data_IF_547759145724
#
_entry.id   IF_547759145724
#
_cell.length_a   1.000
_cell.length_b   1.000
_cell.length_c   1.000
_cell.angle_alpha   90.00
_cell.angle_beta   90.00
_cell.angle_gamma   90.00
#
_symmetry.space_group_name_H-M   'P 1'
#
loop_
_entity.id
_entity.type
_entity.pdbx_description
1 polymer ?
#
# COMPACT_ATOMS: atom_id res chain seq x y z
N UNK A 1 -9.07 20.16 -9.57
CA UNK A 1 -7.84 19.34 -10.18
C UNK A 1 -8.39 18.40 -10.85
N UNK A 2 -7.99 17.87 -11.93
CA UNK A 2 -7.60 17.11 -13.19
C UNK A 2 -7.13 15.63 -12.75
N UNK A 3 -7.70 14.95 -12.49
CA UNK A 3 -6.55 12.77 -12.08
C UNK A 3 -6.93 11.98 -12.83
N UNK A 4 -6.13 11.82 -13.60
CA UNK A 4 -6.03 10.72 -14.12
C UNK A 4 -5.99 9.12 -13.88
N UNK A 5 -6.90 8.28 -13.47
CA UNK A 5 -6.68 7.02 -12.90
C UNK A 5 -6.51 5.48 -13.94
N UNK A 6 -5.58 5.19 -13.76
CA UNK A 6 -4.93 4.33 -14.28
C UNK A 6 -5.31 2.91 -14.02
N UNK A 7 -5.70 1.85 -14.93
CA UNK A 7 -6.59 0.76 -14.21
C UNK A 7 -7.39 0.23 -13.52
N UNK A 8 -8.41 0.01 -14.14
CA UNK A 8 -10.09 -0.12 -13.82
C UNK A 8 -9.99 -1.19 -12.86
N UNK A 9 -9.39 -2.37 -12.40
CA UNK A 9 -9.45 -3.49 -12.01
C UNK A 9 -10.05 -3.63 -11.10
N UNK A 10 -10.13 -4.40 -9.69
CA UNK A 10 -10.81 -5.23 -8.72
C UNK A 10 -10.51 -3.72 -7.65
N UNK A 11 -9.59 -3.50 -7.70
CA UNK A 11 -9.18 -2.58 -6.41
C UNK A 11 -9.49 -1.14 -6.67
N UNK A 12 -9.39 -0.62 -7.80
CA UNK A 12 -9.53 0.69 -8.30
C UNK A 12 -11.18 0.53 -7.86
N UNK A 13 -12.65 -0.25 -8.38
CA UNK A 13 -13.62 0.08 -7.87
C UNK A 13 -13.73 -0.33 -6.92
N UNK A 14 -13.56 -1.33 -5.99
CA UNK A 14 -13.77 -1.52 -4.76
C UNK A 14 -13.48 -0.55 -3.60
N UNK A 15 -11.93 -0.02 -3.99
CA UNK A 15 -11.62 0.62 -2.80
C UNK A 15 -11.42 2.24 -3.29
N UNK A 16 -11.25 2.17 -4.53
CA UNK A 16 -10.89 4.21 -4.78
C UNK A 16 -11.93 4.81 -5.49
N UNK A 17 -12.64 4.08 -6.45
CA UNK A 17 -13.42 4.40 -7.47
C UNK A 17 -15.04 5.41 -6.50
N UNK A 18 -15.51 4.59 -5.39
CA UNK A 18 -16.48 5.11 -4.39
C UNK A 18 -15.89 6.21 -3.60
N UNK A 19 -14.74 6.52 -3.46
CA UNK A 19 -14.37 7.18 -2.66
C UNK A 19 -13.92 8.84 -3.56
N UNK A 20 -13.26 8.56 -4.85
CA UNK A 20 -12.54 9.89 -5.24
C UNK A 20 -13.26 10.63 -6.22
N UNK A 21 -14.87 9.63 -6.04
CA UNK A 21 -15.74 10.25 -7.58
C UNK A 21 -16.78 11.19 -6.38
N UNK A 22 -16.29 10.90 -5.44
CA UNK A 22 -17.23 12.41 -4.60
C UNK A 22 -16.71 13.20 -3.64
N UNK A 23 -15.03 13.54 -4.33
CA UNK A 23 -14.34 13.85 -3.92
C UNK A 23 -14.69 15.71 -4.69
N UNK A 24 -15.15 16.79 -3.96
CA UNK A 24 -15.52 18.21 -4.26
C UNK A 24 -13.82 18.58 -4.87
N UNK A 25 -14.38 19.52 -6.43
CA UNK A 25 -13.09 19.81 -6.79
C UNK A 25 -12.36 18.90 -7.35
N UNK A 26 -12.54 18.09 -7.69
CA UNK A 26 -11.41 16.52 -8.79
C UNK A 26 -12.37 16.13 -9.95
N UNK A 27 -11.96 16.51 -11.21
CA UNK A 27 -12.32 16.14 -12.02
C UNK A 27 -11.80 14.79 -12.29
N UNK A 28 -12.15 13.90 -12.60
CA UNK A 28 -11.62 12.57 -13.07
C UNK A 28 -11.19 12.04 -14.48
N UNK A 29 -9.99 12.11 -14.86
CA UNK A 29 -10.06 10.82 -16.52
C UNK A 29 -9.58 9.57 -16.02
N UNK A 30 -10.42 8.64 -16.91
CA UNK A 30 -10.44 6.75 -16.73
C UNK A 30 -9.59 6.87 -17.89
N UNK A 31 -8.92 5.73 -17.28
CA UNK A 31 -7.44 5.53 -18.75
C UNK A 31 -7.99 3.54 -18.10
N UNK A 32 -7.85 2.88 -19.24
CA UNK A 32 -7.63 1.37 -19.33
C UNK A 32 -8.03 0.44 -20.49
N UNK A 33 -7.28 -0.53 -20.70
CA UNK A 33 -7.34 -0.62 -21.90
C UNK A 33 -8.46 -2.06 -22.39
N UNK A 34 -9.25 -2.44 -21.83
CA UNK A 34 -10.46 -2.91 -22.00
C UNK A 34 -11.80 -1.62 -22.23
N UNK A 35 -12.19 -1.35 -22.78
CA UNK A 35 -13.06 -0.65 -23.92
C UNK A 35 -14.57 -0.64 -22.88
N UNK A 36 -15.14 -2.02 -22.77
CA UNK A 36 -15.99 -2.31 -22.12
C UNK A 36 -16.28 -1.68 -20.70
N UNK A 37 -15.25 -2.34 -19.77
CA UNK A 37 -15.14 -1.96 -18.61
C UNK A 37 -14.96 -0.05 -18.47
N UNK A 38 -13.86 0.52 -19.43
CA UNK A 38 -13.98 1.87 -19.84
C UNK A 38 -15.48 2.33 -19.65
N UNK A 39 -16.37 2.08 -20.31
CA UNK A 39 -17.52 3.14 -21.07
C UNK A 39 -18.05 2.53 -19.92
N UNK A 40 -18.10 1.59 -19.43
CA UNK A 40 -19.52 1.39 -17.93
C UNK A 40 -18.90 1.65 -16.97
N UNK A 41 -18.05 1.88 -16.47
CA UNK A 41 -17.27 2.69 -15.08
C UNK A 41 -17.81 4.35 -15.69
N UNK A 42 -17.21 4.79 -16.68
CA UNK A 42 -17.12 6.36 -16.94
C UNK A 42 -18.76 6.71 -17.23
N UNK A 43 -19.80 5.49 -17.61
CA UNK A 43 -21.21 6.30 -17.43
C UNK A 43 -21.81 5.75 -16.15
N UNK A 44 -21.27 5.11 -15.43
CA UNK A 44 -21.37 4.86 -13.92
C UNK A 44 -21.40 5.61 -12.94
N UNK A 45 -20.16 6.56 -13.46
CA UNK A 45 -19.80 7.68 -12.74
C UNK A 45 -19.76 8.93 -13.43
N UNK A 46 -20.17 8.98 -14.51
CA UNK A 46 -20.65 9.96 -14.91
C UNK A 46 -18.80 10.79 -15.33
N UNK A 47 -18.11 10.02 -15.66
CA UNK A 47 -16.73 10.58 -16.22
C UNK A 47 -16.81 11.05 -17.83
N UNK A 48 -16.53 11.94 -18.17
CA UNK A 48 -16.83 12.21 -19.14
C UNK A 48 -15.21 12.17 -20.19
N UNK A 49 -14.29 12.23 -20.02
CA UNK A 49 -12.85 12.00 -20.65
C UNK A 49 -12.43 10.74 -19.81
N UNK A 50 -11.86 9.52 -21.49
CA UNK A 50 -11.16 8.63 -21.11
C UNK A 50 -10.53 7.79 -22.15
N UNK A 51 -9.70 7.51 -22.09
CA UNK A 51 -9.01 7.10 -23.11
C UNK A 51 -8.34 5.22 -22.62
N UNK A 52 -8.34 4.91 -23.30
CA UNK A 52 -7.65 2.97 -23.82
C UNK A 52 -6.00 3.26 -23.49
N UNK A 53 -5.23 4.33 -24.02
CA UNK A 53 -3.72 4.29 -24.14
C UNK A 53 -3.27 5.66 -22.82
N UNK A 54 -2.81 4.88 -21.76
CA UNK A 54 -1.98 5.90 -20.35
C UNK A 54 -1.22 7.21 -21.21
N UNK A 55 -0.82 7.23 -22.61
CA UNK A 55 -0.20 8.58 -22.71
C UNK A 55 -0.43 9.51 -23.14
N UNK A 56 -2.47 9.17 -23.53
CA UNK A 56 -3.17 10.24 -23.84
C UNK A 56 -3.33 11.16 -22.69
N UNK A 57 -3.43 10.62 -21.81
CA UNK A 57 -3.30 11.59 -20.18
C UNK A 57 -2.78 12.78 -20.04
N UNK A 58 -1.49 12.29 -20.80
CA UNK A 58 -0.40 13.82 -21.05
C UNK A 58 -1.11 15.22 -21.70
N UNK A 59 -1.94 14.55 -22.91
CA UNK A 59 -2.61 15.65 -23.75
C UNK A 59 -3.91 15.74 -23.26
N UNK A 60 -4.01 15.45 -22.62
CA UNK A 60 -5.53 15.91 -21.95
C UNK A 60 -5.94 16.25 -20.77
N UNK A 61 -4.35 16.63 -20.27
CA UNK A 61 -3.94 17.80 -19.22
C UNK A 61 -4.15 17.64 -17.95
N UNK A 62 -3.73 16.37 -17.35
CA UNK A 62 -4.19 15.87 -15.68
C UNK A 62 -2.79 16.39 -14.90
N UNK A 63 -3.49 17.26 -13.75
CA UNK A 63 -2.20 17.49 -12.94
C UNK A 63 -1.93 16.45 -11.72
N UNK A 64 -2.57 15.05 -12.20
CA UNK A 64 -1.44 14.11 -11.56
C UNK A 64 -2.20 12.69 -11.77
N UNK A 65 -1.42 11.93 -11.41
CA UNK A 65 -2.35 9.96 -12.00
C UNK A 65 -2.31 9.07 -10.71
N UNK A 66 -3.06 8.13 -10.98
CA UNK A 66 -3.55 7.37 -9.83
C UNK A 66 -2.99 5.81 -10.26
N UNK A 67 -2.56 5.13 -10.15
CA UNK A 67 -1.48 3.97 -11.15
C UNK A 67 -2.32 2.67 -10.16
N UNK A 68 -3.50 2.14 -11.03
CA UNK A 68 -3.83 0.89 -10.18
C UNK A 68 -3.93 -0.26 -11.00
N UNK A 69 -2.78 -0.13 -12.16
CA UNK A 69 -3.01 -1.95 -13.06
C UNK A 69 -1.99 -2.96 -12.29
N UNK A 70 -1.82 -3.33 -12.98
CA UNK A 70 -1.12 -4.70 -12.75
C UNK A 70 0.26 -4.75 -12.52
N UNK A 71 1.03 -4.97 -11.15
CA UNK A 71 1.94 -4.51 -10.38
C UNK A 71 3.48 -4.55 -11.50
N UNK A 72 3.45 -5.61 -12.79
CA UNK A 72 4.28 -5.67 -13.56
C UNK A 72 4.76 -4.19 -14.60
N UNK A 73 3.49 -3.31 -14.40
CA UNK A 73 3.65 -2.46 -15.69
C UNK A 73 3.61 -1.01 -14.93
N UNK A 74 3.86 -1.14 -13.39
CA UNK A 74 3.99 0.02 -12.40
C UNK A 74 4.81 1.09 -13.00
N UNK A 75 6.55 0.03 -13.10
CA UNK A 75 7.60 0.96 -13.16
C UNK A 75 7.87 2.18 -14.80
N UNK A 76 6.91 1.07 -15.36
CA UNK A 76 7.15 1.69 -17.01
C UNK A 76 6.23 3.12 -17.00
N UNK A 77 4.63 3.26 -16.47
CA UNK A 77 3.81 3.69 -16.36
C UNK A 77 4.30 5.12 -15.38
N UNK A 78 4.67 4.66 -14.31
CA UNK A 78 4.86 5.59 -13.52
C UNK A 78 5.83 6.27 -13.89
N UNK A 79 7.10 5.85 -14.28
CA UNK A 79 8.62 6.40 -14.79
C UNK A 79 7.71 7.58 -16.48
N UNK A 80 7.11 7.05 -16.82
CA UNK A 80 6.30 7.65 -18.13
C UNK A 80 6.10 9.23 -17.70
N UNK A 81 4.77 9.03 -16.64
CA UNK A 81 4.52 10.69 -15.68
C UNK A 81 5.58 11.19 -14.86
N UNK A 82 6.47 10.94 -13.90
CA UNK A 82 7.57 11.38 -13.84
C UNK A 82 7.94 12.49 -14.82
N UNK A 83 8.36 12.10 -15.69
CA UNK A 83 9.39 12.23 -16.83
C UNK A 83 8.64 13.91 -17.66
N UNK A 84 7.08 13.40 -17.19
CA UNK A 84 6.59 14.66 -17.74
C UNK A 84 5.84 14.94 -17.18
N UNK A 85 6.44 15.66 -15.82
CA UNK A 85 6.31 16.44 -14.07
C UNK A 85 5.00 16.38 -13.90
N UNK A 86 4.26 15.26 -14.16
CA UNK A 86 3.24 14.91 -13.36
C UNK A 86 3.33 14.05 -12.17
N UNK A 87 2.86 14.61 -10.93
CA UNK A 87 2.62 13.62 -9.69
C UNK A 87 2.06 12.62 -10.05
N UNK A 88 2.56 11.68 -9.43
CA UNK A 88 2.55 10.28 -9.23
C UNK A 88 1.86 9.28 -7.94
N UNK A 89 0.72 9.24 -8.37
CA UNK A 89 0.20 7.93 -6.83
C UNK A 89 0.20 6.75 -8.13
N UNK A 90 0.90 5.69 -7.00
CA UNK A 90 1.26 3.57 -7.12
C UNK A 90 0.36 3.20 -6.36
N UNK A 91 -0.33 2.24 -6.56
CA UNK A 91 -0.60 1.25 -5.73
C UNK A 91 0.01 0.24 -5.56
N UNK A 92 0.45 -0.14 -4.33
CA UNK A 92 1.17 -1.15 -3.60
C UNK A 92 1.14 -2.58 -4.54
N UNK A 93 2.30 -3.28 -4.76
CA UNK A 93 3.49 -2.51 -4.65
C UNK A 93 4.22 -1.78 -5.55
N UNK A 94 4.92 -0.80 -5.30
CA UNK A 94 5.36 -0.06 -6.52
C UNK A 94 5.66 -0.34 -7.84
N UNK A 95 7.18 -1.92 -7.11
CA UNK A 95 7.55 -2.66 -8.51
C UNK A 95 7.72 -4.04 -7.85
N UNK A 96 8.27 -4.88 -8.56
CA UNK A 96 8.27 -6.21 -8.45
C UNK A 96 10.06 -6.42 -8.34
N UNK A 97 10.50 -5.55 -7.72
CA UNK A 97 12.61 -5.58 -7.17
C UNK A 97 12.49 -4.08 -6.33
N UNK A 98 13.52 -4.20 -5.63
CA UNK A 98 14.07 -3.04 -5.13
C UNK A 98 15.04 -2.44 -6.32
N UNK A 99 15.68 -2.95 -6.87
CA UNK A 99 16.30 -2.24 -7.62
C UNK A 99 15.33 -1.22 -9.32
N UNK A 100 13.68 -1.52 -9.63
CA UNK A 100 12.75 -0.68 -9.90
C UNK A 100 12.37 0.19 -9.14
N UNK A 101 12.56 0.00 -7.82
CA UNK A 101 11.76 1.04 -7.03
C UNK A 101 12.55 1.95 -7.29
N UNK A 102 14.16 1.62 -6.24
CA UNK A 102 14.74 2.42 -6.30
C UNK A 102 15.44 3.68 -7.83
N UNK A 103 15.08 2.96 -8.86
CA UNK A 103 14.90 3.71 -10.39
C UNK A 103 14.00 4.51 -10.19
N UNK A 104 12.77 4.39 -9.85
CA UNK A 104 11.79 5.23 -9.64
C UNK A 104 11.57 6.40 -8.80
N UNK A 105 12.39 6.37 -7.30
CA UNK A 105 12.74 7.48 -6.44
C UNK A 105 13.77 7.95 -7.02
N UNK A 106 14.77 7.84 -8.39
CA UNK A 106 15.76 8.53 -8.80
C UNK A 106 15.12 9.59 -9.46
N UNK A 107 14.14 8.73 -10.40
CA UNK A 107 13.29 9.14 -11.42
C UNK A 107 12.45 10.48 -10.71
N UNK A 108 11.76 10.27 -9.31
CA UNK A 108 11.06 10.81 -8.72
C UNK A 108 11.79 12.27 -8.44
N UNK A 109 13.15 12.30 -7.88
CA UNK A 109 14.19 12.91 -7.24
C UNK A 109 14.46 14.00 -8.30
N UNK A 110 14.89 13.14 -9.86
CA UNK A 110 15.68 13.72 -10.49
C UNK A 110 14.57 15.24 -11.52
N UNK A 111 13.39 14.60 -11.63
CA UNK A 111 12.49 15.25 -12.19
C UNK A 111 11.32 16.24 -11.43
N UNK A 112 12.12 16.65 -9.84
CA UNK A 112 10.91 16.55 -8.78
C UNK A 112 9.71 16.89 -9.10
N UNK A 113 9.30 15.80 -9.12
CA UNK A 113 7.81 15.50 -8.88
C UNK A 113 7.47 14.27 -7.60
N UNK A 114 6.39 14.63 -7.32
CA UNK A 114 6.00 13.48 -5.94
C UNK A 114 5.56 11.93 -6.50
N UNK A 115 6.34 11.49 -6.40
CA UNK A 115 5.83 9.84 -6.27
C UNK A 115 5.49 9.17 -4.55
N UNK A 116 4.06 8.76 -5.04
CA UNK A 116 3.36 8.53 -3.56
C UNK A 116 3.04 6.65 -4.08
N UNK A 117 3.18 5.95 -2.71
CA UNK A 117 2.98 4.44 -2.95
C UNK A 117 1.42 4.18 -1.99
N UNK A 118 0.60 3.58 -2.56
CA UNK A 118 -0.41 3.88 -1.42
C UNK A 118 -0.55 2.34 -0.48
N UNK A 119 0.30 2.69 0.64
CA UNK A 119 0.30 1.73 1.71
C UNK A 119 -0.83 2.27 2.72
N UNK A 120 -2.11 1.93 2.05
CA UNK A 120 -3.59 2.35 3.14
C UNK A 120 -3.58 2.12 4.46
N UNK A 121 -2.58 1.19 5.12
CA UNK A 121 -2.69 0.69 6.66
C UNK A 121 -1.92 1.60 7.26
N UNK A 122 -1.09 2.30 6.35
CA UNK A 122 -0.74 4.08 7.11
C UNK A 122 -1.35 5.24 7.60
N UNK A 123 -2.71 5.20 6.96
CA UNK A 123 -4.11 5.92 6.60
C UNK A 123 -5.50 5.69 7.94
N UNK A 124 -5.12 4.11 8.51
CA UNK A 124 -6.62 4.00 9.23
C UNK A 124 -6.58 4.71 10.64
N UNK A 125 -7.70 5.47 10.63
CA UNK A 125 -8.02 6.49 11.59
C UNK A 125 -7.69 6.22 12.93
N UNK A 126 -8.07 4.55 13.62
CA UNK A 126 -7.83 4.59 14.82
C UNK A 126 -6.83 4.15 15.08
N UNK A 127 -5.62 3.74 14.40
CA UNK A 127 -4.19 3.73 14.48
C UNK A 127 -3.52 5.09 14.82
N UNK A 128 -3.81 6.18 13.53
CA UNK A 128 -3.57 7.64 13.59
C UNK A 128 -4.23 8.48 14.97
N UNK A 129 -5.28 8.27 15.08
CA UNK A 129 -5.35 8.60 16.64
C UNK A 129 -4.01 8.44 17.70
N UNK A 130 -4.10 6.91 18.36
CA UNK A 130 -3.31 6.39 19.17
C UNK A 130 -2.12 6.47 18.99
N UNK A 131 -1.71 5.74 17.65
CA UNK A 131 -0.23 5.99 17.42
C UNK A 131 -0.03 6.89 16.32
N UNK A 132 -0.35 7.85 15.96
CA UNK A 132 0.85 8.80 15.14
C UNK A 132 1.91 8.97 15.52
N UNK A 133 2.20 9.18 16.41
CA UNK A 133 3.81 9.82 17.17
C UNK A 133 4.74 8.24 16.66
N UNK A 134 3.81 7.32 17.19
CA UNK A 134 4.94 6.13 16.09
C UNK A 134 5.32 6.25 15.08
N UNK A 135 4.06 6.74 14.20
CA UNK A 135 3.80 6.50 12.83
C UNK A 135 4.73 7.78 12.17
N UNK A 136 5.08 8.46 12.81
CA UNK A 136 5.67 9.89 12.74
C UNK A 136 7.56 9.68 13.39
N UNK A 137 7.80 8.56 13.78
CA UNK A 137 8.80 8.65 14.60
C UNK A 137 9.19 9.32 15.67
N UNK A 138 8.00 9.72 15.95
CA UNK A 138 8.75 11.12 16.92
C UNK A 138 8.44 10.49 18.49
N UNK A 139 8.13 9.43 18.87
CA UNK A 139 7.71 8.68 20.34
C UNK A 139 8.62 7.94 20.62
N UNK A 140 9.67 8.26 21.69
CA UNK A 140 11.31 6.97 22.07
C UNK A 140 10.57 6.16 23.34
N UNK A 141 10.11 6.16 23.63
CA UNK A 141 9.44 5.04 24.48
C UNK A 141 8.67 4.54 24.40
N UNK A 142 8.73 3.96 23.20
CA UNK A 142 8.12 2.01 22.34
C UNK A 142 9.04 1.15 22.75
N UNK A 143 8.34 0.26 23.37
CA UNK A 143 9.01 -1.07 23.99
C UNK A 143 9.33 -1.72 22.39
N UNK A 144 7.52 -2.10 21.76
CA UNK A 144 7.43 -3.01 21.49
C UNK A 144 6.32 -2.65 19.94
N UNK A 145 6.69 -2.97 18.88
CA UNK A 145 5.61 -2.75 17.74
C UNK A 145 4.97 -4.03 17.16
N UNK A 146 3.82 -4.84 17.34
CA UNK A 146 3.71 -6.48 16.25
C UNK A 146 2.31 -5.88 15.82
N UNK A 147 2.77 -6.46 14.70
CA UNK A 147 1.31 -6.63 13.82
C UNK A 147 1.13 -7.62 13.20
N UNK A 148 0.07 -8.54 13.17
CA UNK A 148 -0.62 -10.08 12.90
C UNK A 148 -1.57 -9.26 11.63
N UNK A 149 -1.29 -10.15 10.69
CA UNK A 149 -2.10 -10.77 9.44
C UNK A 149 -2.40 -11.78 9.53
N UNK A 150 -3.83 -12.04 9.72
CA UNK A 150 -4.33 -13.59 9.18
C UNK A 150 -5.24 -13.66 8.42
N UNK A 151 -5.11 -14.68 7.36
CA UNK A 151 -6.06 -15.01 6.51
C UNK A 151 -6.38 -16.68 6.59
N UNK A 152 -8.02 -16.62 6.00
CA UNK A 152 -8.54 -18.22 6.94
C UNK A 152 -7.79 -19.15 4.96
N UNK A 153 -7.24 -20.33 5.43
CA UNK A 153 -7.54 -20.94 4.28
C UNK A 153 -6.60 -20.30 2.51
N UNK A 154 -5.52 -19.72 2.53
CA UNK A 154 -4.86 -18.73 1.40
C UNK A 154 -3.81 -19.06 1.15
N UNK A 155 -2.84 -20.28 1.60
CA UNK A 155 -1.62 -20.32 1.70
C UNK A 155 -1.08 -19.94 -0.58
N UNK A 156 -0.26 -19.45 -0.79
CA UNK A 156 0.16 -18.85 -1.96
C UNK A 156 1.99 -18.85 -2.33
N UNK A 157 1.81 -18.79 -3.53
CA UNK A 157 3.30 -18.37 -3.61
C UNK A 157 4.37 -17.23 -3.20
N UNK A 158 5.22 -17.83 -2.61
CA UNK A 158 5.82 -16.82 -2.09
C UNK A 158 5.88 -15.11 -2.61
N UNK A 159 5.80 -14.72 -3.59
CA UNK A 159 6.34 -14.02 -3.94
C UNK A 159 4.63 -13.26 -3.86
N UNK A 160 3.94 -13.87 -3.87
CA UNK A 160 2.47 -13.30 -4.33
C UNK A 160 1.98 -12.95 -2.96
N UNK A 161 2.10 -14.01 -1.94
CA UNK A 161 2.03 -13.96 -0.62
C UNK A 161 2.83 -12.43 0.37
N UNK A 162 4.51 -12.62 -0.09
CA UNK A 162 5.29 -11.51 -0.13
C UNK A 162 4.44 -9.60 -0.22
N UNK A 163 4.77 -9.39 -1.79
CA UNK A 163 3.77 -8.08 -1.95
C UNK A 163 2.77 -7.85 -2.17
N UNK A 164 1.92 -8.89 -1.92
CA UNK A 164 0.08 -8.77 -2.36
C UNK A 164 -0.09 -8.50 -0.91
N UNK A 165 0.47 -9.13 0.12
CA UNK A 165 -0.34 -9.31 1.68
C UNK A 165 0.81 -8.72 2.58
N UNK A 166 1.75 -9.47 2.82
CA UNK A 166 2.53 -9.20 4.03
C UNK A 166 3.53 -7.90 4.13
N UNK A 167 3.55 -7.45 2.67
CA UNK A 167 3.86 -6.22 2.68
C UNK A 167 3.19 -4.95 3.31
N UNK A 168 2.35 -5.03 3.72
CA UNK A 168 1.13 -4.56 4.94
C UNK A 168 1.68 -4.22 6.35
N UNK A 169 2.24 -5.31 7.06
CA UNK A 169 2.11 -5.79 8.19
C UNK A 169 3.83 -5.18 8.26
N UNK A 170 4.39 -5.83 7.22
CA UNK A 170 6.11 -5.56 7.10
C UNK A 170 5.92 -3.74 7.00
N UNK A 171 5.53 -2.92 6.03
CA UNK A 171 5.58 -1.68 6.15
C UNK A 171 4.94 -1.04 7.21
N UNK A 172 4.09 -1.27 7.68
CA UNK A 172 3.14 -0.53 8.93
C UNK A 172 4.22 -0.72 10.15
N UNK A 173 5.42 -1.62 9.83
CA UNK A 173 5.71 -2.15 11.59
C UNK A 173 7.24 -1.54 11.15
N UNK A 174 7.85 -1.49 10.33
CA UNK A 174 9.34 -0.82 9.54
C UNK A 174 9.10 0.84 9.50
N UNK A 175 8.17 1.40 9.47
CA UNK A 175 7.77 2.89 9.31
C UNK A 175 8.26 3.65 10.44
N UNK A 176 8.18 3.06 11.93
CA UNK A 176 9.09 3.45 12.83
C UNK A 176 10.52 3.42 12.61
N UNK A 177 10.98 2.33 12.46
CA UNK A 177 12.08 1.98 12.56
C UNK A 177 12.92 2.30 11.17
N UNK A 178 12.41 2.86 10.13
CA UNK A 178 13.41 2.41 8.94
C UNK A 178 14.09 2.07 8.35
N UNK A 179 14.45 0.53 9.40
CA UNK A 179 15.48 -0.47 9.30
C UNK A 179 15.86 -1.43 8.12
N UNK A 180 16.63 -1.28 8.01
CA UNK A 180 17.16 -2.23 6.78
C UNK A 180 17.46 -3.95 7.97
N UNK A 181 16.27 -4.86 7.19
CA UNK A 181 16.45 -6.08 8.07
C UNK A 181 17.26 -7.33 7.33
N UNK A 182 18.33 -6.78 7.59
CA UNK A 182 19.75 -8.11 7.57
C UNK A 182 19.78 -8.76 8.56
N UNK A 183 19.58 -8.35 9.36
CA UNK A 183 19.28 -8.71 11.00
C UNK A 183 18.42 -9.35 11.70
N UNK A 184 17.15 -9.42 10.82
CA UNK A 184 15.85 -10.17 11.24
C UNK A 184 16.03 -11.17 11.74
N UNK A 185 15.51 -11.46 12.67
CA UNK A 185 14.98 -13.03 12.68
C UNK A 185 13.28 -13.24 11.72
N UNK A 186 13.64 -14.40 10.78
CA UNK A 186 12.64 -14.90 10.18
C UNK A 186 12.40 -16.82 10.20
N UNK A 187 10.98 -16.62 10.31
CA UNK A 187 10.35 -18.23 10.59
C UNK A 187 9.84 -18.15 9.69
N UNK A 188 9.47 -19.11 8.63
CA UNK A 188 8.36 -19.17 7.51
C UNK A 188 7.87 -21.10 7.86
N UNK A 189 6.79 -21.37 6.91
CA UNK A 189 5.96 -22.96 7.25
C UNK A 189 5.53 -22.63 5.52
N UNK A 190 6.19 -23.85 4.62
CA UNK A 190 5.63 -23.84 3.71
C UNK A 190 5.31 -25.28 3.56
N UNK A 191 4.10 -25.07 2.65
CA UNK A 191 3.54 -26.85 2.30
C UNK A 191 3.31 -26.90 0.92
N UNK A 192 3.78 -27.66 0.23
CA UNK A 192 3.39 -28.57 -1.36
C UNK A 192 3.89 -27.12 -2.24
N UNK A 193 5.05 -26.34 -1.90
CA UNK A 193 5.91 -25.11 -2.13
C UNK A 193 4.93 -23.91 -2.18
N UNK A 194 4.41 -23.99 -1.56
CA UNK A 194 3.23 -22.70 -0.99
C UNK A 194 3.39 -22.35 0.24
N UNK A 195 3.89 -21.34 0.54
CA UNK A 195 4.03 -20.16 1.89
C UNK A 195 2.66 -19.96 2.13
N UNK A 196 2.83 -20.80 3.72
CA UNK A 196 1.64 -20.93 4.75
C UNK A 196 1.63 -19.57 5.48
N UNK A 197 2.53 -19.19 6.30
CA UNK A 197 3.17 -18.52 7.64
C UNK A 197 4.57 -17.95 7.54
N UNK A 198 4.52 -16.80 7.59
CA UNK A 198 6.16 -15.77 7.67
C UNK A 198 5.80 -15.12 9.30
N UNK A 199 7.06 -14.92 9.53
CA UNK A 199 7.16 -14.54 11.18
C UNK A 199 8.71 -13.81 10.81
N UNK A 200 8.42 -12.21 10.87
CA UNK A 200 10.18 -11.83 11.24
C UNK A 200 10.06 -10.84 12.31
N UNK A 201 10.98 -10.69 12.82
CA UNK A 201 11.15 -9.65 14.13
C UNK A 201 12.45 -9.85 14.08
N UNK A 202 12.39 -8.04 14.65
CA UNK A 202 13.94 -7.38 14.61
C UNK A 202 13.63 -6.29 15.73
N UNK A 203 15.02 -5.75 16.03
CA UNK A 203 15.49 -4.81 16.87
C UNK A 203 15.60 -3.27 16.36
N UNK A 204 15.06 -2.48 16.88
CA UNK A 204 15.46 -0.77 16.09
C UNK A 204 15.86 -0.12 17.63
N UNK A 205 17.19 -0.08 18.32
CA UNK A 205 17.10 0.66 19.53
C UNK A 205 17.21 -0.42 20.60
N UNK A 206 15.94 0.12 21.29
CA UNK A 206 15.35 -0.41 22.75
C UNK A 206 14.05 -0.96 22.06
N UNK A 207 13.80 -0.95 20.92
CA UNK A 207 12.52 -1.50 20.82
C UNK A 207 12.43 -2.64 19.52
N UNK A 208 11.44 -3.45 20.19
CA UNK A 208 10.87 -4.72 19.80
C UNK A 208 9.83 -4.55 18.25
N UNK A 209 10.50 -5.57 17.12
CA UNK A 209 9.44 -4.67 16.20
C UNK A 209 9.31 -6.19 15.80
N UNK A 210 8.01 -6.87 14.98
CA UNK A 210 7.36 -8.10 14.62
C UNK A 210 6.35 -7.40 13.69
N UNK A 211 6.68 -8.37 12.51
CA UNK A 211 5.50 -8.07 11.34
C UNK A 211 5.47 -9.50 11.34
N UNK A 212 3.76 -10.46 11.24
CA UNK A 212 3.64 -11.68 10.57
C UNK A 212 2.02 -11.72 10.32
N UNK A 213 2.06 -13.04 9.41
CA UNK A 213 1.10 -13.18 8.29
C UNK A 213 0.88 -14.90 8.27
N UNK A 214 -0.19 -14.98 8.82
CA UNK A 214 -0.63 -16.69 8.67
C UNK A 214 -2.07 -16.90 7.62
N UNK A 215 -1.70 -17.48 6.26
CA UNK A 215 -2.46 -17.63 5.35
C UNK A 215 -3.30 -18.77 5.73
N UNK A 216 -3.11 -19.89 6.78
CA UNK A 216 -3.30 -21.16 6.80
C UNK A 216 -4.20 -20.88 8.07
N UNK A 217 -4.43 -19.50 8.95
CA UNK A 217 -5.55 -19.50 10.12
C UNK A 217 -6.79 -19.84 9.99
N UNK A 218 -7.13 -20.14 11.06
CA UNK A 218 -8.64 -20.53 11.10
C UNK A 218 -9.80 -19.17 10.76
N UNK A 219 -9.62 -17.94 10.72
CA UNK A 219 -10.54 -16.78 10.55
C UNK A 219 -9.13 -15.94 10.02
N UNK A 220 -9.92 -15.21 9.24
CA UNK A 220 -9.28 -13.96 9.11
C UNK A 220 -9.85 -12.64 9.64
N UNK A 221 -8.45 -12.10 10.08
CA UNK A 221 -7.98 -10.96 11.07
C UNK A 221 -6.78 -10.48 10.89
N UNK A 222 -7.15 -9.02 11.64
CA UNK A 222 -5.98 -8.30 11.64
C UNK A 222 -5.77 -7.36 13.27
N UNK A 223 -4.38 -7.72 13.56
CA UNK A 223 -4.04 -7.35 15.32
C UNK A 223 -2.83 -6.25 15.00
N UNK A 224 -3.07 -5.39 16.02
CA UNK A 224 -2.05 -4.35 16.19
C UNK A 224 -1.41 -4.02 17.42
N UNK A 225 -0.29 -4.65 18.41
CA UNK A 225 -0.10 -4.07 19.78
C UNK A 225 0.99 -3.33 19.44
N UNK A 226 1.14 -2.73 20.28
CA UNK A 226 2.20 -1.59 20.96
C UNK A 226 1.89 -1.42 22.34
N UNK A 227 3.57 -1.42 22.72
CA UNK A 227 3.80 -1.34 24.00
C UNK A 227 5.08 -0.28 24.80
N UNK A 228 4.51 0.67 25.26
CA UNK A 228 5.24 1.59 25.67
C UNK A 228 5.56 1.90 27.25
N UNK A 229 5.99 2.09 28.14
CA UNK A 229 7.16 2.22 29.39
C UNK A 229 6.01 2.52 30.08
N UNK A 230 4.40 3.09 30.04
CA UNK A 230 2.95 3.36 30.69
C UNK A 230 2.08 3.28 30.37
N UNK A 231 1.93 2.32 28.98
CA UNK A 231 1.18 2.49 28.48
C UNK A 231 0.86 1.34 27.67
N UNK A 232 -0.09 0.76 27.24
CA UNK A 232 -0.07 -0.39 26.10
C UNK A 232 -1.31 -0.23 25.34
N UNK A 233 -1.53 -0.38 24.07
CA UNK A 233 -2.57 -0.65 23.03
C UNK A 233 -2.74 -1.70 22.27
N UNK A 234 -3.43 -2.20 22.23
CA UNK A 234 -4.10 -3.41 21.44
C UNK A 234 -5.45 -2.72 20.09
N UNK A 235 -5.03 -3.18 19.37
CA UNK A 235 -6.37 -3.25 18.06
C UNK A 235 -6.94 -4.18 17.24
N UNK A 236 -7.87 -4.69 17.56
CA UNK A 236 -8.68 -5.92 16.76
C UNK A 236 -9.23 -5.26 15.66
N UNK A 237 -8.99 -5.46 14.63
CA UNK A 237 -9.19 -4.97 13.44
C UNK A 237 -8.77 -3.35 13.08
N UNK A 238 -9.56 -2.81 12.45
CA UNK A 238 -9.80 -1.60 12.12
C UNK A 238 -10.68 -0.39 12.67
N UNK A 239 -11.74 -1.12 14.04
CA UNK A 239 -12.38 -0.53 14.40
C UNK A 239 -12.60 -0.44 16.00
N UNK A 240 -11.70 -1.63 16.49
CA UNK A 240 -12.00 -1.97 17.81
C UNK A 240 -10.66 -1.55 17.89
N UNK A 241 -10.31 -0.74 19.40
CA UNK A 241 -9.13 -0.86 20.29
C UNK A 241 -8.90 -0.68 21.46
N UNK A 242 -8.36 -1.01 22.24
CA UNK A 242 -8.67 -0.91 23.72
C UNK A 242 -7.36 -0.50 24.24
N UNK A 243 -6.74 0.37 25.60
CA UNK A 243 -5.46 1.06 25.77
C UNK A 243 -5.81 0.83 27.68
N UNK A 244 -4.40 0.41 27.96
CA UNK A 244 -3.92 0.24 29.51
C UNK A 244 -2.74 0.90 29.85
#
# INVERSE_FOLDING_TARGET
MRIGIIGLGDIAQKAYLPVITQIEGVELVFCTRNFEVLSRLADKYRVKDFCTDYKELVGLKVDAVMIHAATKVHPEIAYYFLQHGIPTFVDKPLANSAAHCEWLYDAAEKYQQPLYVGFNRRHIPLYNQYLVDVQKGTRSDLLSLRWEKNRCRQPGEVREFIFDDFIHPLDSVNIHAKSQLSDAYVTQQSSNGMLGRIDIQWQHGDTILHASMNRQHGITSERVSANFVNESYEFDSFSEGSQW
#
